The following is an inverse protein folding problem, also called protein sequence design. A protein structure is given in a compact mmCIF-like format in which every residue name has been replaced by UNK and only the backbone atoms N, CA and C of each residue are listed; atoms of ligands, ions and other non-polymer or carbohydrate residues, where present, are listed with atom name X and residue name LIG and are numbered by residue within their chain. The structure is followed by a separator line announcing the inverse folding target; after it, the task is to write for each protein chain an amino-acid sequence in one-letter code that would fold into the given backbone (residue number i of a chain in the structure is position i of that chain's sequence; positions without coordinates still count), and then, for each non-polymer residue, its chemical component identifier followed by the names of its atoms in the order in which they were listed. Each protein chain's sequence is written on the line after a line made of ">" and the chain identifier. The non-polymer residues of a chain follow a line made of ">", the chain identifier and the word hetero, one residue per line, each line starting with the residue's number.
data_IF_486916388982
#
_entry.id   IF_486916388982
#
_cell.length_a   1.000
_cell.length_b   1.000
_cell.length_c   1.000
_cell.angle_alpha   90.00
_cell.angle_beta   90.00
_cell.angle_gamma   90.00
#
_symmetry.space_group_name_H-M   'P 1'
#
loop_
_entity.id
_entity.type
_entity.pdbx_description
1 polymer ?
#
# COMPACT_ATOMS: atom_id res chain seq x y z
N UNK A 1 -0.77 11.76 -5.98
CA UNK A 1 0.49 12.12 -5.04
C UNK A 1 1.28 13.13 -5.02
N UNK A 2 1.07 14.34 -6.11
CA UNK A 2 1.61 15.59 -6.04
C UNK A 2 2.76 15.69 -6.47
N UNK A 3 2.96 14.66 -7.16
CA UNK A 3 4.27 15.03 -8.58
C UNK A 3 4.33 15.68 -9.89
N UNK A 4 2.72 15.60 -9.80
CA UNK A 4 1.85 16.39 -11.55
C UNK A 4 0.99 17.23 -10.37
N UNK A 5 0.79 18.26 -10.87
CA UNK A 5 -0.34 19.26 -10.22
C UNK A 5 -1.29 18.90 -11.76
N UNK A 6 -2.85 18.93 -10.82
CA UNK A 6 -4.11 18.52 -11.35
C UNK A 6 -4.16 20.07 -12.72
N UNK A 7 -4.63 19.40 -13.95
CA UNK A 7 -5.04 21.01 -14.54
C UNK A 7 -6.65 21.67 -14.12
N UNK A 8 -7.42 21.06 -13.70
CA UNK A 8 -8.77 20.94 -12.83
C UNK A 8 -8.70 20.48 -11.78
N UNK A 9 -9.93 20.37 -10.87
CA UNK A 9 -10.40 19.39 -9.64
C UNK A 9 -9.50 20.07 -8.50
N UNK A 10 -9.68 19.46 -7.46
CA UNK A 10 -9.02 19.16 -6.14
C UNK A 10 -8.96 18.23 -5.78
N UNK A 11 -7.50 17.99 -4.97
CA UNK A 11 -6.95 16.56 -3.81
C UNK A 11 -7.63 17.13 -2.97
N UNK A 12 -8.13 16.19 -1.74
CA UNK A 12 -8.38 15.87 -0.47
C UNK A 12 -7.56 15.30 0.11
N UNK A 13 -7.04 15.11 1.05
CA UNK A 13 -6.33 13.57 2.05
C UNK A 13 -6.95 14.37 3.80
N UNK A 14 -7.48 13.13 4.32
CA UNK A 14 -8.82 13.73 5.57
C UNK A 14 -9.51 15.33 5.91
N UNK A 15 -9.82 15.21 4.57
CA UNK A 15 -10.96 16.84 4.85
C UNK A 15 -9.68 18.29 4.10
N UNK A 16 -8.54 18.01 4.51
CA UNK A 16 -7.76 19.09 4.02
C UNK A 16 -7.64 19.06 2.74
N UNK A 17 -7.63 20.36 1.90
CA UNK A 17 -7.23 20.36 0.60
C UNK A 17 -5.56 20.54 0.83
N UNK A 18 -5.43 19.56 0.01
CA UNK A 18 -3.64 19.46 -0.57
C UNK A 18 -3.17 19.63 -2.02
N UNK A 19 -4.20 20.11 -2.61
CA UNK A 19 -4.09 20.37 -4.04
C UNK A 19 -2.54 20.81 -4.54
N UNK A 20 -2.18 21.67 -3.82
CA UNK A 20 -1.17 22.84 -4.31
C UNK A 20 0.08 22.31 -3.22
N UNK A 21 -0.27 21.04 -2.43
CA UNK A 21 0.73 20.75 -1.59
C UNK A 21 1.79 19.43 -2.22
N UNK A 22 3.34 19.92 -2.18
CA UNK A 22 4.23 19.07 -3.10
C UNK A 22 3.88 17.63 -2.18
N UNK A 23 4.42 16.61 -2.68
CA UNK A 23 4.54 15.30 -2.51
C UNK A 23 4.94 15.10 -1.05
N UNK A 24 6.46 15.62 -0.79
CA UNK A 24 6.74 15.44 0.56
C UNK A 24 6.55 16.22 1.41
N UNK A 25 5.20 17.09 1.70
CA UNK A 25 4.37 17.94 2.65
C UNK A 25 3.12 17.18 2.66
N UNK A 26 2.76 16.55 1.77
CA UNK A 26 1.20 14.86 1.62
C UNK A 26 1.76 13.88 2.24
N UNK A 27 2.70 13.82 1.83
CA UNK A 27 4.09 12.49 2.87
C UNK A 27 4.29 12.68 4.58
N UNK A 28 4.47 14.02 4.88
CA UNK A 28 4.91 14.34 6.30
C UNK A 28 3.64 14.98 6.92
N UNK A 29 2.75 15.70 6.19
CA UNK A 29 1.19 16.30 7.14
C UNK A 29 0.21 15.78 6.40
N UNK A 30 0.28 15.51 5.51
CA UNK A 30 -0.99 14.41 4.88
C UNK A 30 -1.13 13.04 5.76
N UNK A 31 -0.22 12.60 6.01
CA UNK A 31 -0.43 11.19 6.42
C UNK A 31 0.13 10.15 5.22
N UNK A 32 0.69 10.73 4.04
CA UNK A 32 0.55 9.76 3.05
C UNK A 32 1.87 8.94 2.92
N UNK A 33 1.86 7.62 2.52
CA UNK A 33 2.80 7.00 2.17
C UNK A 33 2.79 6.96 0.81
N UNK A 34 3.73 6.29 0.50
CA UNK A 34 3.94 6.42 -1.22
C UNK A 34 4.92 5.12 -1.54
N UNK A 35 5.04 4.24 -2.41
CA UNK A 35 6.09 3.29 -2.57
C UNK A 35 5.86 3.47 -4.65
N UNK A 36 6.62 3.94 -5.25
CA UNK A 36 6.85 3.92 -6.38
C UNK A 36 6.96 2.98 -7.27
N UNK A 37 6.71 2.81 -8.67
CA UNK A 37 7.28 1.67 -9.12
C UNK A 37 8.03 0.63 -9.08
N UNK A 38 9.68 2.11 -9.59
CA UNK A 38 10.65 1.58 -9.31
C UNK A 38 10.88 1.35 -7.94
N UNK A 39 12.49 0.84 -7.86
CA UNK A 39 12.67 0.31 -6.40
C UNK A 39 13.43 1.25 -6.00
N UNK A 40 13.38 1.93 -5.24
CA UNK A 40 13.65 3.12 -3.90
C UNK A 40 14.13 3.08 -2.49
N UNK A 41 14.78 1.52 -2.33
CA UNK A 41 15.64 1.32 -1.66
C UNK A 41 17.32 1.58 -1.77
N UNK A 42 17.82 1.90 -0.46
CA UNK A 42 18.98 2.75 -0.74
C UNK A 42 19.94 1.08 -0.83
N UNK A 43 20.32 0.73 -2.04
CA UNK A 43 21.22 -0.55 -2.32
C UNK A 43 22.14 -1.12 -1.47
N UNK A 44 23.22 0.07 -1.04
CA UNK A 44 24.54 0.13 -0.10
C UNK A 44 24.09 0.24 1.29
N UNK A 45 22.80 0.43 1.58
CA UNK A 45 22.73 0.43 3.43
C UNK A 45 22.21 -1.39 3.24
N UNK A 46 22.21 -1.34 4.48
CA UNK A 46 21.33 -2.70 4.90
C UNK A 46 19.58 -2.43 5.09
N UNK A 47 19.28 -3.92 5.21
CA UNK A 47 17.62 -3.48 5.47
C UNK A 47 17.28 -2.64 6.74
N UNK A 48 18.04 -2.95 7.90
CA UNK A 48 18.13 -2.29 9.02
C UNK A 48 18.18 -1.14 8.62
N UNK A 49 19.39 -0.76 8.24
CA UNK A 49 20.05 0.73 7.96
C UNK A 49 18.81 1.72 6.85
N UNK A 50 18.32 0.87 6.19
CA UNK A 50 17.23 1.46 5.45
C UNK A 50 16.19 2.25 6.37
N UNK A 51 15.82 0.92 7.01
CA UNK A 51 14.72 1.86 7.82
C UNK A 51 15.04 2.53 8.81
N UNK A 52 16.27 2.86 9.50
CA UNK A 52 16.51 3.56 10.07
C UNK A 52 17.21 5.13 9.85
N UNK A 53 16.96 5.17 8.40
CA UNK A 53 17.55 6.56 7.79
C UNK A 53 16.06 6.74 7.59
N UNK A 54 15.15 6.46 7.11
CA UNK A 54 13.88 7.10 7.03
C UNK A 54 13.68 7.61 8.33
N UNK A 55 13.45 6.75 9.31
CA UNK A 55 13.50 7.38 10.92
C UNK A 55 14.21 8.35 11.20
N UNK A 56 15.18 8.51 11.06
CA UNK A 56 15.91 9.95 11.06
C UNK A 56 15.98 10.81 10.14
N UNK A 57 15.48 10.86 9.42
CA UNK A 57 14.77 12.03 8.13
C UNK A 57 13.65 12.71 9.18
N UNK A 58 12.48 11.67 9.51
CA UNK A 58 11.30 12.00 10.30
C UNK A 58 11.67 12.50 11.86
N UNK A 59 12.98 13.07 11.96
CA UNK A 59 13.18 13.45 13.39
C UNK A 59 13.31 12.27 14.50
N UNK A 60 12.73 11.55 14.28
CA UNK A 60 12.47 10.14 15.40
C UNK A 60 13.88 9.94 16.79
N UNK A 61 13.91 10.17 17.87
CA UNK A 61 15.13 10.00 18.50
C UNK A 61 15.48 8.48 18.17
N UNK A 62 16.64 8.53 18.85
CA UNK A 62 17.42 7.31 19.24
C UNK A 62 16.63 5.79 19.46
N UNK A 63 15.56 6.12 20.89
CA UNK A 63 14.83 4.72 21.75
C UNK A 63 13.71 4.79 20.26
N UNK A 64 12.46 5.42 19.98
CA UNK A 64 11.83 5.48 19.07
C UNK A 64 12.55 4.52 17.97
N UNK A 65 13.44 5.19 17.72
CA UNK A 65 14.29 4.62 16.06
C UNK A 65 13.98 3.05 16.18
N UNK A 66 15.01 2.59 17.53
CA UNK A 66 15.19 1.01 18.23
C UNK A 66 14.02 0.54 17.97
N UNK A 67 12.55 0.85 18.76
CA UNK A 67 11.98 0.25 18.54
C UNK A 67 10.96 -0.36 17.45
N UNK A 68 10.83 1.05 16.35
CA UNK A 68 9.99 1.10 15.28
C UNK A 68 10.92 -0.01 13.90
N UNK A 69 11.85 -0.06 14.93
CA UNK A 69 12.89 -0.54 13.38
C UNK A 69 12.34 -2.29 13.81
N UNK A 70 12.76 -2.73 15.09
CA UNK A 70 12.18 -3.77 15.41
C UNK A 70 10.96 -4.69 15.28
N UNK A 71 9.80 -3.80 15.48
CA UNK A 71 8.27 -4.04 15.23
C UNK A 71 8.35 -4.42 13.69
N UNK A 72 9.20 -3.03 12.74
CA UNK A 72 8.87 -3.30 11.45
C UNK A 72 9.71 -4.80 10.82
N UNK A 73 10.54 -4.61 11.32
CA UNK A 73 11.62 -5.77 10.81
C UNK A 73 10.75 -7.51 11.27
N UNK A 74 10.08 -7.29 12.10
CA UNK A 74 9.24 -8.47 12.28
C UNK A 74 7.72 -8.64 11.73
N UNK A 75 7.30 -7.24 11.68
CA UNK A 75 5.53 -7.51 10.82
C UNK A 75 6.31 -8.22 9.67
N UNK A 76 6.80 -7.10 9.33
CA UNK A 76 6.74 -7.95 7.68
C UNK A 76 8.00 -8.87 7.39
N UNK A 77 8.34 -10.04 8.63
CA UNK A 77 9.10 -11.15 8.70
C UNK A 77 10.29 -10.64 7.82
N UNK A 78 11.33 -9.79 7.48
CA UNK A 78 12.93 -9.47 7.08
C UNK A 78 13.77 -9.47 8.01
N UNK A 79 13.08 -9.72 9.26
CA UNK A 79 14.32 -9.66 10.56
C UNK A 79 16.26 -10.70 10.20
N UNK A 80 15.37 -11.99 9.45
CA UNK A 80 16.38 -12.72 9.13
C UNK A 80 17.62 -12.10 8.00
N UNK A 81 17.05 -11.42 7.18
CA UNK A 81 17.99 -10.41 6.08
C UNK A 81 18.19 -8.89 7.10
N UNK A 82 17.94 -8.82 7.89
CA UNK A 82 18.52 -7.40 8.98
C UNK A 82 19.90 -6.59 8.75
N UNK A 83 20.54 -7.48 8.10
CA UNK A 83 22.27 -7.70 8.14
C UNK A 83 22.57 -7.19 6.35
N UNK A 84 22.17 -7.83 5.86
CA UNK A 84 22.04 -7.54 4.26
C UNK A 84 21.88 -6.72 3.56
N UNK A 85 22.80 -6.44 3.26
CA UNK A 85 22.43 -5.20 1.66
C UNK A 85 20.96 -5.30 0.80
N UNK A 86 19.95 -3.83 0.76
CA UNK A 86 19.08 -4.12 0.28
C UNK A 86 19.51 -4.39 -1.23
N UNK A 87 20.49 -4.07 -1.99
CA UNK A 87 21.02 -4.60 -3.07
C UNK A 87 21.06 -6.05 -3.63
N UNK A 88 21.35 -6.89 -2.63
CA UNK A 88 21.42 -8.36 -2.88
C UNK A 88 19.77 -9.11 -2.37
N UNK A 89 19.03 -7.92 -2.14
CA UNK A 89 17.74 -9.10 -1.59
C UNK A 89 17.18 -9.65 -2.78
N UNK A 90 16.48 -10.70 -2.51
CA UNK A 90 15.33 -10.94 -3.47
C UNK A 90 14.32 -9.43 -4.03
N UNK A 91 13.50 -9.98 -5.05
CA UNK A 91 12.71 -8.92 -5.47
C UNK A 91 10.90 -9.44 -4.20
N UNK A 92 11.06 -9.80 -3.71
CA UNK A 92 9.66 -10.15 -3.01
C UNK A 92 10.54 -9.52 -1.57
N UNK A 93 11.45 -10.01 -1.12
CA UNK A 93 12.47 -9.07 0.21
C UNK A 93 12.48 -7.57 0.22
N UNK A 94 12.93 -7.05 -1.03
CA UNK A 94 12.66 -5.72 -1.27
C UNK A 94 11.53 -5.02 -1.66
N UNK A 95 10.67 -5.89 -2.10
CA UNK A 95 9.09 -5.13 -1.97
C UNK A 95 8.85 -5.20 -0.56
N UNK A 96 8.71 -6.12 0.67
CA UNK A 96 8.59 -5.96 1.80
C UNK A 96 8.72 -5.30 2.26
N UNK A 97 10.34 -4.72 2.16
CA UNK A 97 11.35 -3.26 2.96
C UNK A 97 10.97 -2.13 2.20
N UNK A 98 10.61 -2.16 0.99
CA UNK A 98 10.29 -0.63 0.54
C UNK A 98 8.17 -0.23 1.30
N UNK A 99 7.57 -1.31 1.49
CA UNK A 99 6.71 -1.40 2.04
C UNK A 99 6.63 -0.76 3.55
N UNK A 100 7.43 -1.70 4.45
CA UNK A 100 7.87 -1.33 6.00
C UNK A 100 8.46 0.04 5.98
N UNK A 101 9.22 0.21 4.88
CA UNK A 101 9.97 1.98 4.92
C UNK A 101 8.59 2.55 4.67
N UNK A 102 7.47 2.64 4.10
CA UNK A 102 6.32 3.67 4.03
C UNK A 102 5.53 3.59 4.98
N UNK A 103 5.76 2.55 5.91
CA UNK A 103 5.50 2.05 7.07
C UNK A 103 5.65 3.25 8.64
N UNK A 104 7.36 3.58 8.26
CA UNK A 104 7.91 4.24 8.97
C UNK A 104 7.25 5.48 9.92
N UNK A 105 6.38 6.61 9.13
CA UNK A 105 5.96 7.66 9.29
C UNK A 105 4.00 7.30 9.91
N UNK A 106 3.92 6.17 9.71
CA UNK A 106 2.67 5.68 10.75
C UNK A 106 1.18 6.00 9.80
N UNK A 107 1.30 5.85 8.19
CA UNK A 107 0.29 6.78 7.22
C UNK A 107 -1.05 6.13 7.39
N UNK A 108 -2.02 7.38 7.25
CA UNK A 108 -3.37 6.59 7.02
C UNK A 108 -3.46 6.21 5.82
N UNK A 109 -3.09 6.72 4.96
CA UNK A 109 -3.43 6.15 3.27
C UNK A 109 -1.93 6.02 2.49
N UNK A 110 -1.79 5.05 1.99
CA UNK A 110 -0.62 4.34 1.55
C UNK A 110 -1.04 4.39 0.12
N UNK A 111 -0.36 4.94 -1.28
CA UNK A 111 -0.54 4.65 -2.28
C UNK A 111 0.81 3.73 -2.70
N UNK A 112 0.21 2.47 -3.62
CA UNK A 112 1.33 1.60 -4.04
C UNK A 112 1.30 1.10 -5.49
N UNK A 113 1.98 2.08 -6.51
CA UNK A 113 2.36 2.04 -7.90
C UNK A 113 2.73 0.80 -8.09
N UNK A 114 2.22 0.02 -9.06
CA UNK A 114 2.60 -1.65 -9.39
C UNK A 114 3.46 -2.17 -8.45
N UNK A 115 2.28 -2.49 -7.45
CA UNK A 115 3.53 -3.29 -6.15
C UNK A 115 3.70 -4.89 -6.67
N UNK A 116 3.03 -5.37 -7.52
CA UNK A 116 3.10 -6.88 -8.37
C UNK A 116 4.07 -6.98 -9.56
N UNK A 117 4.61 -5.74 -9.88
CA UNK A 117 5.31 -5.64 -11.16
C UNK A 117 6.76 -6.42 -10.94
N UNK A 118 6.97 -7.62 -11.77
CA UNK A 118 7.42 -8.44 -12.46
C UNK A 118 8.61 -9.45 -10.79
N UNK A 119 7.35 -9.39 -10.01
CA UNK A 119 7.35 -10.49 -8.64
C UNK A 119 6.71 -11.86 -9.05
N UNK A 120 6.88 -12.95 -8.26
CA UNK A 120 6.65 -14.43 -8.68
C UNK A 120 5.23 -14.73 -7.73
N UNK A 121 4.45 -15.40 -8.75
CA UNK A 121 3.37 -15.62 -7.83
C UNK A 121 3.15 -16.00 -6.79
N UNK A 122 3.80 -16.41 -5.70
CA UNK A 122 3.88 -16.94 -4.58
C UNK A 122 4.26 -15.87 -3.60
N UNK A 123 5.20 -14.91 -4.06
CA UNK A 123 5.56 -13.72 -3.69
C UNK A 123 4.90 -13.02 -3.69
N UNK A 124 3.34 -12.47 -4.81
CA UNK A 124 2.54 -11.85 -5.00
C UNK A 124 1.67 -12.20 -3.70
N UNK A 125 0.97 -13.27 -3.64
CA UNK A 125 0.27 -13.76 -2.79
C UNK A 125 0.45 -13.07 -1.12
N UNK A 126 2.01 -13.08 -1.03
CA UNK A 126 2.62 -13.05 0.43
C UNK A 126 2.27 -11.12 0.69
N UNK A 127 2.22 -10.45 -0.70
CA UNK A 127 2.26 -9.10 -0.33
C UNK A 127 0.60 -8.42 -0.42
N UNK A 128 -0.21 -9.25 -0.93
CA UNK A 128 -1.67 -9.58 -1.11
C UNK A 128 -1.86 -9.85 0.46
N UNK A 129 -1.56 -10.51 1.08
CA UNK A 129 -1.66 -10.49 2.63
C UNK A 129 -1.21 -9.45 3.62
N UNK A 130 -0.02 -8.83 3.24
CA UNK A 130 0.48 -7.75 3.58
C UNK A 130 -0.57 -6.45 3.50
N UNK A 131 -0.56 -6.28 2.11
CA UNK A 131 -2.10 -5.24 1.91
C UNK A 131 -3.53 -5.51 3.09
N UNK A 132 -3.81 -6.85 2.74
CA UNK A 132 -4.97 -7.11 3.55
C UNK A 132 -4.67 -6.63 5.07
N UNK A 133 -4.04 -7.34 5.84
CA UNK A 133 -3.61 -6.95 7.09
C UNK A 133 -2.98 -5.30 7.27
N UNK A 134 -2.84 -5.04 6.33
CA UNK A 134 -2.43 -3.11 6.75
C UNK A 134 -4.13 -2.26 6.48
N UNK A 135 -5.52 -2.96 5.72
CA UNK A 135 -6.52 -2.85 5.06
C UNK A 135 -7.14 -2.75 6.79
N UNK A 136 -6.79 -3.97 7.48
CA UNK A 136 -7.57 -4.33 8.53
C UNK A 136 -7.44 -3.29 9.46
N UNK A 137 -6.18 -3.27 10.43
CA UNK A 137 -5.50 -1.84 10.47
C UNK A 137 -6.01 -0.58 10.94
N UNK A 138 -7.13 -0.82 9.28
CA UNK A 138 -7.30 1.02 9.09
C UNK A 138 -6.99 1.59 8.33
N UNK A 139 -5.54 1.57 7.75
CA UNK A 139 -4.93 2.25 6.89
C UNK A 139 -5.67 2.25 5.24
N UNK A 140 -6.05 2.77 5.21
CA UNK A 140 -6.77 3.38 3.58
C UNK A 140 -5.44 3.07 2.12
N UNK A 141 -5.62 1.99 1.46
CA UNK A 141 -4.73 1.60 0.50
C UNK A 141 -5.54 2.09 -0.81
N UNK A 142 -4.53 3.01 -1.79
CA UNK A 142 -5.15 2.88 -3.07
C UNK A 142 -3.71 2.38 -3.75
N UNK A 143 -4.30 1.30 -4.63
CA UNK A 143 -3.12 0.74 -5.56
C UNK A 143 -3.41 0.94 -7.35
N UNK A 144 -1.98 0.88 -7.63
CA UNK A 144 -2.58 1.17 -9.27
C UNK A 144 -1.54 -0.01 -9.65
N UNK A 145 -2.18 -1.08 -10.78
CA UNK A 145 -1.19 -1.81 -11.29
C UNK A 145 -2.54 -2.32 -12.56
N UNK A 146 -1.26 -3.18 -13.27
CA UNK A 146 -2.04 -3.89 -14.06
C UNK A 146 -2.35 -5.00 -14.42
N UNK A 147 -1.81 -6.19 -13.22
CA UNK A 147 -2.13 -7.13 -12.65
C UNK A 147 -3.77 -7.12 -12.33
N UNK A 148 -5.01 -7.00 -13.33
CA UNK A 148 -6.34 -6.97 -13.00
C UNK A 148 -7.02 -8.12 -12.56
N UNK A 149 -6.40 -9.49 -12.63
CA UNK A 149 -6.68 -10.45 -11.75
C UNK A 149 -6.12 -10.33 -9.86
N UNK A 150 -4.96 -9.88 -9.69
CA UNK A 150 -4.34 -9.73 -8.27
C UNK A 150 -5.02 -8.95 -7.66
N UNK A 151 -5.43 -7.07 -8.28
CA UNK A 151 -5.87 -6.32 -7.90
C UNK A 151 -7.36 -6.48 -7.28
N UNK A 152 -8.39 -6.99 -8.06
CA UNK A 152 -9.70 -7.66 -8.14
C UNK A 152 -10.00 -8.16 -6.82
N UNK A 153 -8.82 -9.29 -6.68
CA UNK A 153 -9.04 -10.22 -4.80
C UNK A 153 -9.10 -9.77 -4.25
N UNK A 154 -8.34 -8.20 -4.00
CA UNK A 154 -7.59 -7.93 -2.62
C UNK A 154 -8.67 -6.11 -1.90
N UNK A 155 -9.22 -5.45 -3.31
CA UNK A 155 -9.48 -4.38 -3.88
C UNK A 155 -11.41 -4.32 -3.26
N UNK A 156 -11.87 -3.31 -2.29
CA UNK A 156 -12.98 -3.07 -2.21
C UNK A 156 -14.23 -2.58 -3.62
N UNK A 157 -13.41 -1.82 -4.02
CA UNK A 157 -13.63 -0.98 -4.89
C UNK A 157 -12.70 -0.84 -6.17
N UNK A 158 -12.88 -1.17 -7.39
CA UNK A 158 -11.88 -1.00 -8.74
C UNK A 158 -12.21 -0.19 -9.29
N UNK A 159 -11.27 1.00 -10.18
CA UNK A 159 -11.65 2.02 -10.88
C UNK A 159 -10.44 1.49 -12.89
N UNK A 160 -11.29 1.48 -13.41
CA UNK A 160 -10.47 0.76 -14.76
C UNK A 160 -10.55 1.90 -15.70
N UNK A 161 -9.81 2.29 -16.17
CA UNK A 161 -9.14 3.74 -16.63
C UNK A 161 -8.53 3.45 -17.88
N UNK A 162 -9.21 3.81 -19.25
CA UNK A 162 -9.03 3.37 -20.73
C UNK A 162 -9.02 5.08 -20.98
N UNK A 163 -7.84 5.16 -21.80
CA UNK A 163 -7.96 6.60 -22.62
C UNK A 163 -7.65 7.89 -21.68
N UNK A 164 -7.14 7.82 -20.81
CA UNK A 164 -7.29 8.91 -19.58
C UNK A 164 -8.83 8.71 -18.94
N UNK A 165 -9.54 7.89 -19.42
CA UNK A 165 -10.82 8.34 -18.61
C UNK A 165 -11.11 6.66 -18.28
N UNK A 166 -12.33 7.15 -17.09
CA UNK A 166 -13.21 6.28 -15.86
C UNK A 166 -14.00 5.16 -17.17
N UNK A 167 -13.42 3.93 -17.74
CA UNK A 167 -14.65 3.42 -18.65
C UNK A 167 -15.75 2.80 -17.80
N UNK A 168 -15.23 2.04 -16.34
CA UNK A 168 -16.31 1.71 -15.19
C UNK A 168 -15.43 1.88 -13.77
N UNK A 169 -16.03 1.78 -12.73
CA UNK A 169 -15.92 1.43 -11.12
C UNK A 169 -16.46 0.64 -10.65
N UNK A 170 -16.35 0.10 -9.64
CA UNK A 170 -17.10 -0.69 -8.80
C UNK A 170 -16.03 -1.81 -7.93
N UNK A 171 -17.36 -3.17 -7.58
CA UNK A 171 -16.71 -4.02 -6.82
C UNK A 171 -16.07 -5.13 -7.97
N UNK A 172 -15.45 -6.20 -7.59
CA UNK A 172 -14.84 -6.98 -8.32
C UNK A 172 -15.87 -7.89 -9.41
N UNK A 173 -17.05 -8.02 -8.45
CA UNK A 173 -18.18 -8.56 -9.51
C UNK A 173 -18.89 -8.10 -10.19
N UNK A 174 -18.74 -6.78 -10.25
CA UNK A 174 -19.45 -5.94 -11.17
C UNK A 174 -18.06 -5.37 -12.28
N UNK A 175 -17.02 -5.11 -12.16
CA UNK A 175 -15.79 -4.90 -13.08
C UNK A 175 -16.04 -6.03 -13.88
N UNK A 176 -15.93 -7.74 -13.55
CA UNK A 176 -15.61 -8.80 -14.08
C UNK A 176 -17.04 -9.33 -15.44
N UNK A 177 -18.08 -8.35 -14.45
CA UNK A 177 -19.58 -8.22 -15.58
C UNK A 177 -19.23 -7.21 -16.64
N UNK A 178 -18.38 -6.36 -16.49
CA UNK A 178 -18.17 -5.01 -17.96
C UNK A 178 -17.66 -5.75 -19.11
N UNK A 179 -18.31 -5.85 -20.30
CA UNK A 179 -17.92 -7.04 -21.32
C UNK A 179 -16.33 -6.27 -22.00
N UNK A 180 -16.74 -5.43 -21.74
CA UNK A 180 -15.15 -4.45 -22.82
C UNK A 180 -14.36 -4.55 -21.41
N UNK A 181 -13.96 -4.78 -20.24
CA UNK A 181 -13.05 -4.99 -19.35
C UNK A 181 -12.40 -6.25 -19.56
N UNK A 182 -13.95 -7.34 -19.67
CA UNK A 182 -13.33 -8.62 -20.03
C UNK A 182 -12.70 -8.81 -21.15
N UNK A 183 -13.20 -8.15 -22.71
CA UNK A 183 -12.72 -8.38 -23.61
C UNK A 183 -10.99 -7.81 -23.50
N UNK A 184 -11.05 -6.95 -22.87
CA UNK A 184 -9.71 -6.06 -23.17
C UNK A 184 -8.81 -6.55 -22.36
N UNK A 185 -9.16 -6.85 -20.53
CA UNK A 185 -8.29 -6.43 -19.72
C UNK A 185 -7.77 -7.97 -18.94
N UNK A 186 -9.16 -8.66 -19.35
CA UNK A 186 -9.11 -10.13 -18.16
C UNK A 186 -9.40 -10.96 -19.04
N UNK A 187 -9.59 -11.02 -20.42
CA UNK A 187 -9.38 -12.22 -21.16
C UNK A 187 -10.49 -13.02 -21.13
N UNK A 188 -10.57 -14.49 -21.38
CA UNK A 188 -11.86 -15.27 -21.55
C UNK A 188 -11.62 -16.09 -19.80
N UNK A 189 -12.03 -15.51 -19.16
CA UNK A 189 -12.22 -15.44 -17.49
C UNK A 189 -13.68 -16.61 -17.26
N UNK A 190 -13.56 -17.57 -17.55
CA UNK A 190 -14.83 -18.86 -17.39
C UNK A 190 -14.71 -19.15 -16.07
N UNK A 191 -14.09 -18.63 -15.50
CA UNK A 191 -14.67 -18.59 -13.60
C UNK A 191 -13.59 -18.01 -12.85
N UNK A 192 -13.98 -16.36 -12.28
CA UNK A 192 -13.77 -16.11 -11.42
C UNK A 192 -13.86 -16.96 -10.17
N UNK A 193 -13.35 -17.57 -9.64
CA UNK A 193 -13.06 -18.77 -8.73
C UNK A 193 -12.90 -17.31 -7.29
N UNK A 194 -14.24 -17.01 -6.94
CA UNK A 194 -14.16 -16.57 -5.85
C UNK A 194 -14.08 -17.81 -4.35
N UNK A 195 -13.80 -18.75 -5.00
CA UNK A 195 -13.69 -19.73 -4.00
C UNK A 195 -11.58 -19.94 -3.57
N UNK A 196 -11.02 -18.73 -3.89
CA UNK A 196 -9.42 -18.42 -3.77
C UNK A 196 -10.02 -17.88 -2.21
N UNK A 197 -9.85 -18.82 -1.25
CA UNK A 197 -9.68 -18.09 0.30
C UNK A 197 -8.68 -17.09 0.32
N UNK A 198 -9.59 -15.63 1.08
CA UNK A 198 -8.22 -14.55 1.43
C UNK A 198 -7.02 -15.18 1.59
N UNK A 199 -5.34 -14.48 1.01
CA UNK A 199 -4.59 -15.31 1.36
C UNK A 199 -4.24 -15.38 2.86
N UNK A 200 -4.04 -16.21 3.65
CA UNK A 200 -3.65 -16.27 4.83
C UNK A 200 -3.71 -14.98 5.84
N UNK A 201 -4.54 -14.80 6.51
CA UNK A 201 -4.33 -13.88 7.52
C UNK A 201 -2.72 -13.60 7.89
N UNK A 202 -2.36 -13.04 7.58
CA UNK A 202 -0.15 -13.11 8.26
C UNK A 202 -0.95 -12.39 10.02
N UNK A 203 -1.46 -13.22 10.81
CA UNK A 203 -1.41 -13.05 12.06
C UNK A 203 -0.62 -12.13 12.83
N UNK A 204 -0.31 -11.26 12.21
CA UNK A 204 0.68 -10.34 13.79
C UNK A 204 0.24 -10.13 14.70
N UNK A 205 0.72 -11.09 15.62
CA UNK A 205 0.60 -11.06 16.94
C UNK A 205 0.26 -9.97 18.13
N UNK A 206 -0.48 -9.78 18.42
CA UNK A 206 -0.72 -8.79 19.34
C UNK A 206 -0.35 -9.01 20.74
N UNK A 207 0.79 -7.88 21.03
CA UNK A 207 1.13 -7.98 21.92
C UNK A 207 0.27 -6.84 22.82
N UNK A 208 0.15 -6.94 23.96
CA UNK A 208 -1.11 -6.02 24.38
C UNK A 208 -0.28 -4.52 24.99
N UNK A 209 -0.55 -3.81 24.71
CA UNK A 209 -0.84 -2.30 25.24
C UNK A 209 -2.23 -1.88 25.41
N UNK A 210 -2.95 -2.09 26.94
CA UNK A 210 -4.29 -1.53 27.41
C UNK A 210 -3.82 -0.16 28.06
N UNK A 211 -4.83 1.10 27.17
CA UNK A 211 -4.89 2.17 27.41
C UNK A 211 -6.39 2.47 27.01
N UNK A 212 -7.34 2.56 27.85
CA UNK A 212 -8.53 2.84 27.94
C UNK A 212 -8.52 4.30 27.56
N UNK A 213 -9.36 4.53 26.66
CA UNK A 213 -9.84 5.72 25.87
C UNK A 213 -10.68 6.06 25.53
N UNK A 214 -12.44 5.54 25.62
CA UNK A 214 -13.37 5.61 24.71
C UNK A 214 -13.75 6.92 24.04
N UNK A 215 -13.94 7.47 22.41
CA UNK A 215 -14.92 7.99 21.54
C UNK A 215 -15.18 7.47 20.39
N UNK A 216 -16.62 7.35 20.22
CA UNK A 216 -16.49 6.84 19.01
C UNK A 216 -16.31 7.28 18.18
N UNK A 217 -16.01 6.65 16.70
CA UNK A 217 -15.68 7.49 15.77
C UNK A 217 -16.55 6.71 14.56
N UNK A 218 -17.69 7.32 13.98
CA UNK A 218 -18.76 6.56 12.96
C UNK A 218 -17.81 6.82 11.91
N UNK A 219 -17.88 5.24 11.25
CA UNK A 219 -16.70 5.03 10.00
C UNK A 219 -17.80 6.05 9.19
N UNK A 220 -16.92 6.91 8.61
CA UNK A 220 -17.54 7.67 7.28
C UNK A 220 -17.01 6.81 5.74
N UNK A 221 -17.96 6.32 5.23
CA UNK A 221 -17.66 5.96 3.77
C UNK A 221 -16.95 7.33 3.27
N UNK A 222 -15.90 7.22 2.34
CA UNK A 222 -15.14 8.65 2.21
C UNK A 222 -15.76 7.98 0.36
N UNK A 223 -16.39 8.25 0.38
CA UNK A 223 -17.35 9.07 -1.47
C UNK A 223 -16.33 9.67 -2.47
N UNK A 224 -15.30 9.12 -2.61
CA UNK A 224 -14.85 10.16 -3.91
C UNK A 224 -15.55 10.34 -4.93
N UNK A 225 -16.28 11.48 -4.99
CA UNK A 225 -16.55 12.01 -6.31
C UNK A 225 -16.05 12.45 -7.09
N UNK A 226 -15.63 11.94 -8.12
CA UNK A 226 -15.22 12.04 -9.64
C UNK A 226 -16.19 12.78 -10.71
N UNK A 227 -16.54 13.94 -10.44
CA UNK A 227 -17.48 14.51 -11.27
C UNK A 227 -16.38 15.81 -11.68
#
# INVERSE_FOLDING_TARGET
>A
CGMIEPDKGQVFLNEQDVTQWPMYRRAREGGMGYLPQQTSVFAKLSTEQNLLAMMELLGMNRRQRKLRCEELLEQFRITHIRRSKAGKLSGGEKRRLEIARCLVSNPEIIMLDEPFAGIDPVTVQSIQGIIGDLRDRGISILITDHAAREILQITDRTYVISEGQVLCSGTAEEIVRHDEVREKYLGDIDSFDQSAAPAPHFSLTQQGGTTSAGSGLRRRRTDLDLS
#
